data_IF_214289985890
#
_entry.id   IF_214289985890
#
_cell.length_a   1.000
_cell.length_b   1.000
_cell.length_c   1.000
_cell.angle_alpha   90.00
_cell.angle_beta   90.00
_cell.angle_gamma   90.00
#
_symmetry.space_group_name_H-M   'P 1'
#
loop_
_entity.id
_entity.type
_entity.pdbx_description
1 polymer ?
#
# COMPACT_ATOMS: atom_id res chain seq x y z
N UNK A 1 -27.85 -2.17 -22.01
CA UNK A 1 -27.46 -0.80 -21.42
C UNK A 1 -26.63 -0.11 -22.16
N UNK A 2 -26.84 1.34 -22.64
CA UNK A 2 -26.54 2.60 -23.83
C UNK A 2 -24.93 2.36 -23.54
N UNK A 3 -24.46 2.59 -24.65
CA UNK A 3 -22.94 2.82 -24.68
C UNK A 3 -22.16 3.65 -23.93
N UNK A 4 -22.99 4.53 -23.64
CA UNK A 4 -22.36 6.16 -22.75
C UNK A 4 -22.55 5.95 -20.87
N UNK A 5 -23.53 4.76 -20.52
CA UNK A 5 -23.50 4.05 -19.56
C UNK A 5 -22.52 3.75 -18.94
N UNK A 6 -21.90 2.55 -19.81
CA UNK A 6 -20.16 2.02 -19.43
C UNK A 6 -19.06 3.33 -19.13
N UNK A 7 -19.14 4.07 -20.45
CA UNK A 7 -17.71 5.23 -20.00
C UNK A 7 -18.56 6.08 -18.53
N UNK A 8 -19.74 6.09 -18.42
CA UNK A 8 -20.04 6.76 -17.16
C UNK A 8 -19.54 5.95 -15.57
N UNK A 9 -19.53 4.76 -15.95
CA UNK A 9 -19.21 3.63 -14.99
C UNK A 9 -17.74 4.23 -14.86
N UNK A 10 -16.85 4.02 -16.11
CA UNK A 10 -15.56 3.93 -15.77
C UNK A 10 -15.13 5.84 -15.38
N UNK A 11 -15.85 6.92 -15.82
CA UNK A 11 -15.64 7.66 -14.95
C UNK A 11 -15.91 7.83 -13.28
N UNK A 12 -16.81 7.45 -12.96
CA UNK A 12 -17.25 7.03 -11.36
C UNK A 12 -16.17 6.21 -10.53
N UNK A 13 -15.84 4.88 -10.86
CA UNK A 13 -14.57 4.62 -10.37
C UNK A 13 -13.61 4.95 -10.57
N UNK A 14 -13.08 5.53 -11.57
CA UNK A 14 -12.01 6.49 -11.15
C UNK A 14 -11.52 7.29 -10.56
N UNK A 15 -12.77 8.39 -10.61
CA UNK A 15 -12.88 9.45 -9.27
C UNK A 15 -12.79 9.06 -7.59
N UNK A 16 -13.17 7.57 -7.66
CA UNK A 16 -13.70 7.26 -6.29
C UNK A 16 -12.03 7.01 -5.92
N UNK A 17 -11.02 6.51 -6.66
CA UNK A 17 -9.60 6.59 -6.05
C UNK A 17 -8.60 7.52 -5.95
N UNK A 18 -8.95 8.92 -6.02
CA UNK A 18 -8.40 10.05 -6.25
C UNK A 18 -8.77 10.51 -5.17
N UNK A 19 -8.62 10.42 -3.78
CA UNK A 19 -8.67 11.13 -2.44
C UNK A 19 -7.77 12.58 -2.24
N UNK A 20 -8.31 14.04 -2.93
CA UNK A 20 -7.95 14.83 -3.29
C UNK A 20 -7.42 15.50 -1.75
N UNK A 21 -6.31 15.94 -1.50
CA UNK A 21 -5.32 15.81 -0.47
C UNK A 21 -4.99 17.41 -0.86
N UNK A 22 -6.09 18.39 -0.68
CA UNK A 22 -5.66 19.89 -0.75
C UNK A 22 -5.08 20.28 0.39
N UNK A 23 -3.84 20.27 0.91
CA UNK A 23 -3.44 21.56 1.74
C UNK A 23 -2.27 22.12 0.90
N UNK A 24 -2.85 23.70 0.64
CA UNK A 24 -1.89 24.92 0.02
C UNK A 24 -2.36 25.93 0.87
N UNK A 25 -1.82 26.01 2.36
CA UNK A 25 -1.62 27.30 2.95
C UNK A 25 0.09 27.58 2.47
N UNK A 26 0.18 28.98 2.29
CA UNK A 26 0.95 29.48 1.46
C UNK A 26 2.07 29.94 2.27
N UNK A 27 3.03 30.36 1.84
CA UNK A 27 4.25 31.31 2.53
C UNK A 27 5.51 31.68 1.31
N UNK A 28 4.76 32.69 0.80
CA UNK A 28 6.19 33.62 -0.01
C UNK A 28 7.34 33.52 0.02
N UNK A 29 8.59 33.23 -1.08
CA UNK A 29 9.66 33.25 -1.37
C UNK A 29 9.65 35.20 -1.05
N UNK A 30 11.29 35.38 -0.89
CA UNK A 30 11.98 36.00 -1.78
C UNK A 30 13.41 36.19 -0.90
N UNK A 31 14.13 35.52 -1.68
CA UNK A 31 15.47 35.83 -2.44
C UNK A 31 16.52 37.30 -1.58
N UNK A 32 17.25 37.18 -1.62
CA UNK A 32 18.57 37.06 -2.41
C UNK A 32 20.13 36.49 -2.18
N UNK A 33 21.21 35.88 -2.53
CA UNK A 33 22.17 35.78 -3.08
C UNK A 33 22.89 37.01 -2.66
N UNK A 34 24.37 36.33 -2.14
CA UNK A 34 25.51 36.72 -2.33
C UNK A 34 26.85 37.99 -2.33
N UNK A 35 28.02 37.79 -1.93
CA UNK A 35 29.30 38.42 -2.29
C UNK A 35 29.71 39.48 -0.86
N UNK A 36 30.59 39.39 -0.22
CA UNK A 36 32.07 39.51 -0.63
C UNK A 36 32.08 40.83 0.45
N UNK A 37 33.15 40.87 1.17
CA UNK A 37 34.14 41.98 1.44
C UNK A 37 35.19 42.16 2.98
N UNK A 38 36.22 41.53 2.58
CA UNK A 38 37.48 42.21 3.53
C UNK A 38 37.42 42.59 5.04
N UNK A 39 38.14 41.95 5.67
CA UNK A 39 39.23 42.81 6.26
C UNK A 39 39.40 44.11 7.41
N UNK A 40 39.15 43.83 8.87
CA UNK A 40 40.13 44.42 9.69
C UNK A 40 40.30 43.73 11.24
N UNK A 41 42.02 43.46 11.37
CA UNK A 41 42.17 43.46 12.67
C UNK A 41 42.45 44.28 13.37
N UNK A 42 42.03 44.00 14.99
CA UNK A 42 43.49 44.92 16.26
C UNK A 42 42.42 44.69 17.44
N UNK A 43 43.31 43.87 18.17
CA UNK A 43 44.06 44.45 19.61
C UNK A 43 42.91 45.03 20.01
N UNK A 44 42.89 44.58 21.76
CA UNK A 44 43.36 45.24 22.76
C UNK A 44 42.87 44.77 24.07
N UNK A 45 43.05 43.53 24.93
CA UNK A 45 43.94 43.55 26.33
C UNK A 45 42.61 43.49 27.53
N UNK A 46 41.71 42.63 27.98
CA UNK A 46 41.46 43.08 29.50
C UNK A 46 41.52 43.52 30.78
N UNK A 47 39.87 43.49 31.41
CA UNK A 47 39.51 43.36 32.80
C UNK A 47 39.20 42.08 32.97
N UNK A 48 39.59 41.75 34.64
CA UNK A 48 39.10 41.08 35.13
C UNK A 48 38.00 40.72 35.90
N UNK A 49 37.67 39.98 37.03
CA UNK A 49 36.56 39.39 37.79
C UNK A 49 35.90 38.82 37.84
N UNK A 50 34.52 38.11 38.45
CA UNK A 50 35.55 37.18 39.91
C UNK A 50 33.96 36.27 40.14
N UNK A 51 34.25 34.87 40.13
CA UNK A 51 33.55 34.12 41.43
C UNK A 51 31.85 34.35 40.91
N UNK A 52 30.90 33.65 40.34
CA UNK A 52 30.03 32.62 41.43
C UNK A 52 29.92 31.52 41.21
N UNK A 53 30.24 30.23 42.16
CA UNK A 53 30.00 28.87 42.15
C UNK A 53 28.69 28.43 42.50
N UNK A 54 27.55 28.45 41.90
CA UNK A 54 26.48 28.09 42.07
C UNK A 54 26.51 25.99 41.35
N UNK A 55 26.86 25.67 42.23
CA UNK A 55 26.74 23.71 42.31
C UNK A 55 25.33 23.58 42.61
N UNK A 56 24.37 23.81 41.37
CA UNK A 56 23.04 23.44 41.41
C UNK A 56 23.60 21.93 40.95
N UNK A 57 23.20 21.19 41.73
CA UNK A 57 23.50 19.70 41.62
C UNK A 57 21.61 19.52 40.94
N UNK A 58 21.51 19.48 39.82
CA UNK A 58 20.12 19.23 39.07
C UNK A 58 20.09 18.04 39.04
N UNK A 59 19.42 17.33 40.08
CA UNK A 59 18.81 16.04 39.93
C UNK A 59 18.09 16.11 38.97
N UNK A 60 18.71 15.38 38.08
CA UNK A 60 17.77 15.12 36.61
C UNK A 60 16.88 13.78 37.25
N UNK A 61 16.15 14.18 37.31
CA UNK A 61 14.63 13.09 37.66
C UNK A 61 14.84 12.44 36.21
N UNK A 62 15.38 11.10 35.99
CA UNK A 62 15.35 10.46 34.01
C UNK A 62 13.76 10.45 34.38
N UNK A 63 13.40 10.73 33.68
CA UNK A 63 12.10 10.62 32.85
C UNK A 63 12.44 8.98 33.27
N UNK A 64 11.53 8.22 33.26
CA UNK A 64 10.91 6.59 33.00
C UNK A 64 10.18 7.01 31.82
N UNK A 65 11.46 7.10 30.42
CA UNK A 65 10.97 6.86 29.50
C UNK A 65 10.05 5.49 28.89
N UNK A 66 9.06 5.68 29.63
CA UNK A 66 7.91 4.52 28.95
C UNK A 66 8.24 4.11 27.72
N UNK A 67 8.78 2.72 27.50
CA UNK A 67 9.46 2.08 26.28
C UNK A 67 7.87 1.83 25.70
N UNK A 68 8.52 2.70 24.15
CA UNK A 68 8.08 3.22 22.93
C UNK A 68 6.97 1.74 22.23
N UNK A 69 5.85 1.62 22.19
CA UNK A 69 5.18 0.18 21.34
C UNK A 69 5.38 0.44 19.79
N UNK A 70 4.92 -0.88 19.67
CA UNK A 70 5.45 -0.98 17.98
C UNK A 70 4.72 0.06 17.26
N UNK A 71 3.61 -0.14 17.36
CA UNK A 71 2.83 1.26 16.43
C UNK A 71 3.08 2.39 16.69
N UNK A 72 3.52 2.81 17.95
CA UNK A 72 3.91 3.82 17.92
C UNK A 72 5.48 4.12 17.28
N UNK A 73 6.15 3.24 17.19
CA UNK A 73 7.26 3.39 17.02
C UNK A 73 7.29 3.66 15.25
N UNK A 74 6.66 2.57 14.55
CA UNK A 74 6.21 2.43 13.19
C UNK A 74 5.58 3.68 12.62
N UNK A 75 4.29 4.48 13.39
CA UNK A 75 3.63 5.55 13.43
C UNK A 75 4.65 7.07 13.32
N UNK A 76 5.33 6.94 14.48
CA UNK A 76 6.55 7.96 14.43
C UNK A 76 7.69 7.72 13.16
N UNK A 77 7.83 6.74 12.99
CA UNK A 77 8.69 6.78 11.97
C UNK A 77 10.28 6.55 11.94
N UNK A 78 10.23 5.38 13.46
CA UNK A 78 11.25 5.62 14.13
C UNK A 78 12.52 4.32 12.99
N UNK A 79 13.69 3.79 13.73
CA UNK A 79 14.46 3.82 12.74
C UNK A 79 14.57 2.00 12.81
N UNK A 80 14.86 1.32 11.87
CA UNK A 80 14.46 -0.17 12.11
C UNK A 80 14.82 -0.07 13.62
N UNK A 81 16.19 -0.24 13.68
CA UNK A 81 16.78 -1.04 15.00
C UNK A 81 16.24 -0.57 16.30
N UNK A 82 15.55 0.47 15.82
CA UNK A 82 14.26 0.93 17.27
C UNK A 82 13.03 0.11 17.34
N UNK A 83 12.45 -0.02 16.07
CA UNK A 83 11.29 -0.90 16.12
C UNK A 83 11.98 -2.37 16.70
N UNK A 84 13.17 -2.67 16.10
CA UNK A 84 12.72 -4.12 16.61
C UNK A 84 13.62 -4.42 18.16
N UNK A 85 14.17 -3.06 18.92
CA UNK A 85 14.39 -3.12 20.20
C UNK A 85 12.79 -2.99 20.74
N UNK A 86 11.61 -2.17 20.37
CA UNK A 86 10.11 -2.26 20.56
C UNK A 86 9.37 -3.43 20.62
N UNK A 87 10.33 -4.50 19.34
CA UNK A 87 9.25 -5.76 19.68
C UNK A 87 9.83 -6.29 20.31
N UNK A 88 11.44 -6.36 20.17
CA UNK A 88 12.02 -7.55 21.28
C UNK A 88 11.53 -6.57 23.00
N UNK A 89 11.12 -5.69 23.43
CA UNK A 89 10.52 -5.27 24.62
C UNK A 89 9.30 -6.27 25.28
N UNK A 90 8.70 -6.84 23.98
CA UNK A 90 7.36 -7.64 24.47
C UNK A 90 6.52 -6.90 25.16
N UNK A 91 6.45 -5.89 25.06
CA UNK A 91 5.60 -5.04 25.82
C UNK A 91 4.26 -4.07 25.13
N UNK A 92 4.40 -4.38 23.93
CA UNK A 92 2.88 -4.38 23.03
C UNK A 92 2.19 -5.52 22.17
N UNK A 93 1.49 -5.68 21.96
CA UNK A 93 1.35 -6.43 20.64
C UNK A 93 1.72 -6.34 18.90
N UNK A 94 2.16 -7.00 18.28
CA UNK A 94 2.69 -6.71 17.31
C UNK A 94 1.69 -6.04 16.19
N UNK A 95 0.37 -6.84 16.41
CA UNK A 95 -1.25 -6.21 16.18
C UNK A 95 -1.85 -5.39 16.59
N UNK A 96 -0.93 -4.20 17.45
CA UNK A 96 -2.32 -3.10 18.12
C UNK A 96 -2.64 -1.85 16.50
N UNK A 97 -3.89 -1.91 16.61
CA UNK A 97 -4.09 -1.02 15.58
C UNK A 97 -4.34 0.43 15.87
N UNK A 98 -4.19 1.00 15.02
CA UNK A 98 -4.49 2.94 15.35
C UNK A 98 -5.91 3.34 14.96
N UNK A 99 -6.43 4.29 15.10
CA UNK A 99 -7.22 5.13 15.01
C UNK A 99 -8.32 4.52 13.68
N UNK A 100 -7.77 4.50 12.89
CA UNK A 100 -7.87 4.24 10.96
C UNK A 100 -8.02 2.54 11.28
N UNK A 101 -7.99 1.41 12.30
CA UNK A 101 -7.76 0.26 12.43
C UNK A 101 -6.11 -0.14 11.37
N UNK A 102 -5.40 0.38 11.60
CA UNK A 102 -4.19 0.38 10.36
C UNK A 102 -3.23 -0.63 11.59
N UNK A 103 -2.92 -1.71 11.18
CA UNK A 103 -1.95 -2.80 12.14
C UNK A 103 -0.09 -1.96 11.68
N UNK A 104 0.51 -1.99 12.01
CA UNK A 104 2.33 -1.71 11.73
C UNK A 104 2.70 -2.18 10.42
N UNK A 105 2.15 -3.64 10.21
CA UNK A 105 2.19 -4.22 8.68
C UNK A 105 1.27 -3.60 7.83
N UNK A 106 0.39 -2.96 7.80
CA UNK A 106 -0.26 -2.23 7.33
C UNK A 106 0.35 -1.25 6.81
N UNK A 107 0.30 -0.12 7.68
CA UNK A 107 1.39 1.22 7.97
C UNK A 107 2.65 1.04 6.59
N UNK A 108 3.51 -0.36 7.35
CA UNK A 108 4.57 -0.54 6.49
C UNK A 108 4.04 -0.65 4.85
N UNK A 109 3.26 -1.67 4.73
CA UNK A 109 2.51 -1.82 3.15
C UNK A 109 2.02 -0.79 2.42
N UNK A 110 1.33 0.00 2.82
CA UNK A 110 0.86 1.74 2.70
C UNK A 110 2.44 2.18 1.99
N UNK A 111 3.10 2.54 2.75
CA UNK A 111 3.93 3.46 2.68
C UNK A 111 5.41 2.30 1.76
N UNK A 112 4.96 1.04 1.41
CA UNK A 112 5.82 0.22 0.29
C UNK A 112 7.29 0.08 1.17
N UNK A 113 7.80 0.06 2.75
CA UNK A 113 8.31 -0.19 3.38
C UNK A 113 8.71 -1.77 3.38
N UNK A 114 9.60 -2.21 2.21
CA UNK A 114 9.64 -3.88 2.31
C UNK A 114 10.36 -3.93 3.79
N UNK A 115 11.84 -3.62 3.92
CA UNK A 115 12.52 -3.94 5.05
C UNK A 115 11.63 -3.65 6.43
N UNK A 116 10.70 -3.12 6.36
CA UNK A 116 9.66 -2.81 8.07
C UNK A 116 8.88 -4.10 7.53
N UNK A 117 8.42 -4.06 6.41
CA UNK A 117 7.22 -5.21 6.03
C UNK A 117 7.84 -6.93 6.54
N UNK A 118 8.96 -6.39 5.91
CA UNK A 118 9.84 -8.11 6.45
C UNK A 118 10.32 -8.62 7.81
N UNK A 119 10.50 -7.61 8.57
CA UNK A 119 10.65 -7.50 10.17
C UNK A 119 10.30 -7.37 11.18
N UNK A 120 8.33 -6.96 10.33
CA UNK A 120 7.11 -7.40 11.19
C UNK A 120 6.71 -8.87 10.94
N UNK A 121 6.57 -9.14 9.52
CA UNK A 121 6.18 -10.30 9.24
C UNK A 121 7.12 -11.44 10.06
N UNK A 122 8.53 -11.45 10.34
CA UNK A 122 9.34 -12.62 10.73
C UNK A 122 9.10 -12.38 12.37
N UNK A 123 8.23 -11.36 12.94
CA UNK A 123 8.16 -11.40 14.31
C UNK A 123 6.57 -11.91 14.75
N UNK A 124 5.43 -12.06 13.40
CA UNK A 124 4.89 -12.59 13.65
C UNK A 124 3.39 -11.75 13.34
N UNK A 125 3.52 -10.69 12.79
CA UNK A 125 2.44 -9.51 12.03
C UNK A 125 1.51 -10.32 11.31
N UNK A 126 0.01 -10.00 11.67
CA UNK A 126 -0.76 -10.88 10.80
C UNK A 126 -1.14 -9.98 9.63
N UNK A 127 -0.95 -10.66 8.44
CA UNK A 127 -0.80 -10.37 7.09
C UNK A 127 -2.47 -10.10 6.88
N UNK A 128 -3.39 -10.22 7.45
CA UNK A 128 -4.11 -10.69 7.29
C UNK A 128 -6.01 -9.28 8.14
N UNK A 129 -5.10 -8.81 8.91
CA UNK A 129 -5.56 -7.83 9.60
C UNK A 129 -6.01 -6.42 8.92
N UNK A 130 -7.78 -6.47 8.87
CA UNK A 130 -8.13 -5.45 7.97
C UNK A 130 -8.57 -4.50 8.87
N UNK A 131 -7.68 -2.72 8.32
CA UNK A 131 -8.13 -1.61 8.57
C UNK A 131 -10.01 -1.22 8.42
N UNK A 132 -10.62 0.32 8.61
CA UNK A 132 -11.94 0.34 8.81
C UNK A 132 -12.43 0.06 7.32
N UNK A 133 -11.66 0.00 6.23
CA UNK A 133 -12.03 0.30 4.71
C UNK A 133 -11.46 -1.30 4.12
N UNK A 134 -11.55 -2.22 5.38
CA UNK A 134 -11.34 -3.47 4.67
C UNK A 134 -10.11 -4.04 3.74
N UNK A 135 -8.88 -3.09 4.13
CA UNK A 135 -7.85 -3.53 2.96
C UNK A 135 -7.00 -4.21 4.30
N UNK A 136 -6.18 -4.89 4.07
CA UNK A 136 -5.52 -5.59 4.78
C UNK A 136 -4.04 -5.57 4.11
N UNK A 137 -2.83 -6.01 4.78
CA UNK A 137 -1.16 -6.14 4.76
C UNK A 137 -1.48 -7.00 2.92
N UNK A 138 -1.80 -8.16 2.96
CA UNK A 138 -1.79 -9.03 1.85
C UNK A 138 -2.80 -8.62 0.66
N UNK A 139 -4.13 -8.09 0.90
CA UNK A 139 -5.11 -7.74 -0.17
C UNK A 139 -4.67 -6.32 -0.56
N UNK A 140 -3.96 -5.47 -0.29
CA UNK A 140 -3.29 -4.35 -0.59
C UNK A 140 -2.19 -4.37 -1.27
N UNK A 141 -1.31 -5.38 -0.82
CA UNK A 141 -0.24 -5.62 -1.35
C UNK A 141 -0.29 -6.03 -2.77
N UNK A 142 -1.34 -7.16 -2.84
CA UNK A 142 -1.63 -7.42 -4.15
C UNK A 142 -2.41 -6.37 -4.94
N UNK A 143 -3.12 -5.46 -4.34
CA UNK A 143 -4.08 -4.54 -5.54
C UNK A 143 -3.37 -2.94 -5.49
N UNK A 144 -1.89 -3.15 -4.74
CA UNK A 144 -1.22 -1.87 -5.00
C UNK A 144 -0.18 -1.72 -5.55
N UNK A 145 0.71 -3.52 -6.40
CA UNK A 145 1.94 -3.61 -6.51
C UNK A 145 2.94 -3.42 -6.02
N UNK A 146 2.52 -3.84 -4.49
CA UNK A 146 3.68 -4.01 -4.08
C UNK A 146 4.05 -5.46 -3.68
N UNK A 147 4.82 -5.36 -4.90
CA UNK A 147 5.47 -7.13 -5.54
C UNK A 147 6.65 -7.50 -4.06
N UNK A 148 7.15 -6.86 -3.60
CA UNK A 148 8.29 -7.56 -2.71
C UNK A 148 7.95 -7.86 -1.61
N UNK A 149 7.03 -7.24 -1.11
CA UNK A 149 6.07 -7.33 0.08
C UNK A 149 4.81 -8.72 -0.05
N UNK A 150 4.38 -8.62 -0.76
CA UNK A 150 3.46 -9.90 -1.84
C UNK A 150 4.55 -10.63 -1.60
N UNK A 151 5.51 -10.73 -2.48
CA UNK A 151 6.06 -12.11 -2.35
C UNK A 151 6.64 -12.85 -1.15
N UNK A 152 6.68 -11.80 -0.40
CA UNK A 152 7.75 -11.99 1.10
C UNK A 152 6.43 -12.68 2.15
N UNK A 153 5.10 -11.97 1.81
CA UNK A 153 4.30 -12.49 2.50
C UNK A 153 3.73 -14.10 2.36
N UNK A 154 3.94 -14.25 0.83
CA UNK A 154 3.84 -15.72 -0.05
C UNK A 154 4.51 -16.71 0.38
N UNK A 155 6.19 -16.22 0.90
CA UNK A 155 6.36 -17.26 1.17
C UNK A 155 6.72 -17.26 2.60
N UNK A 156 6.08 -16.46 3.60
CA UNK A 156 6.63 -16.31 4.94
C UNK A 156 5.70 -16.44 5.67
N UNK A 157 4.44 -16.51 4.86
CA UNK A 157 2.92 -16.33 5.88
C UNK A 157 2.22 -17.33 5.02
N UNK A 158 0.39 -17.96 5.27
CA UNK A 158 -0.44 -17.89 5.27
C UNK A 158 -1.51 -16.76 4.78
N UNK A 159 -2.13 -16.13 3.65
CA UNK A 159 -2.87 -15.79 3.97
C UNK A 159 -4.37 -16.04 3.79
N UNK A 160 -5.21 -15.36 4.26
CA UNK A 160 -6.65 -16.18 4.64
C UNK A 160 -7.15 -15.65 3.32
N UNK A 161 -7.92 -16.86 2.70
CA UNK A 161 -8.19 -16.49 1.27
C UNK A 161 -9.73 -16.28 1.65
N UNK A 162 -10.14 -16.49 2.51
CA UNK A 162 -11.75 -16.02 2.71
C UNK A 162 -11.74 -14.37 3.65
N UNK A 163 -10.64 -13.97 3.60
CA UNK A 163 -11.10 -12.62 3.91
C UNK A 163 -10.79 -11.81 2.30
N UNK A 164 -11.93 -10.48 2.28
CA UNK A 164 -12.07 -9.75 0.89
C UNK A 164 -12.13 -8.39 1.31
N UNK A 165 -11.79 -8.04 0.33
CA UNK A 165 -11.34 -6.25 0.03
C UNK A 165 -12.84 -6.00 0.46
N UNK A 166 -13.29 -4.75 0.57
CA UNK A 166 -14.49 -3.70 0.60
C UNK A 166 -15.30 -3.70 -0.94
N UNK A 167 -14.88 -4.37 -2.15
CA UNK A 167 -16.19 -4.82 -3.02
C UNK A 167 -16.15 -6.55 -2.75
N UNK A 168 -15.55 -7.32 -1.72
CA UNK A 168 -16.12 -8.38 -1.52
C UNK A 168 -14.89 -9.18 -2.73
N UNK A 169 -13.62 -8.61 -3.06
CA UNK A 169 -12.89 -9.06 -4.12
C UNK A 169 -11.87 -9.69 -3.15
N UNK A 170 -11.07 -10.58 -3.85
CA UNK A 170 -9.92 -11.10 -3.05
C UNK A 170 -8.67 -10.51 -3.61
N UNK A 171 -6.92 -10.80 -3.42
CA UNK A 171 -6.42 -10.23 -4.08
C UNK A 171 -5.99 -10.30 -5.48
N UNK A 172 -6.89 -11.21 -6.55
CA UNK A 172 -5.99 -11.48 -7.63
C UNK A 172 -7.24 -10.57 -8.47
N UNK A 173 -8.49 -10.13 -8.11
CA UNK A 173 -9.30 -9.03 -8.95
C UNK A 173 -8.27 -7.43 -8.69
N UNK A 174 -8.47 -7.17 -8.29
CA UNK A 174 -7.51 -5.65 -8.12
C UNK A 174 -6.23 -5.40 -8.70
N UNK A 175 -5.21 -6.99 -8.32
CA UNK A 175 -4.41 -7.06 -9.39
C UNK A 175 -4.60 -6.90 -10.56
N UNK A 176 -5.57 -7.64 -11.34
CA UNK A 176 -5.67 -7.48 -12.30
C UNK A 176 -6.31 -6.49 -12.96
N UNK A 177 -7.41 -5.58 -12.36
CA UNK A 177 -7.65 -4.88 -12.95
C UNK A 177 -6.80 -3.79 -13.03
N UNK A 178 -5.80 -3.42 -11.69
CA UNK A 178 -5.24 -1.88 -11.74
C UNK A 178 -3.63 -2.36 -13.04
N UNK A 179 -3.27 -3.56 -13.33
CA UNK A 179 -2.03 -3.90 -14.58
C UNK A 179 -1.19 -4.54 -13.89
N UNK A 180 -1.31 -5.25 -12.30
CA UNK A 180 -0.28 -5.65 -11.58
C UNK A 180 0.43 -7.15 -12.59
N UNK A 181 0.84 -6.94 -13.50
CA UNK A 181 0.52 -8.37 -13.91
C UNK A 181 2.09 -9.32 -13.43
N UNK A 182 2.68 -8.82 -12.81
CA UNK A 182 3.72 -9.90 -11.57
C UNK A 182 2.92 -10.20 -10.84
N UNK A 183 2.17 -9.56 -9.71
CA UNK A 183 1.66 -9.76 -8.52
C UNK A 183 0.22 -10.64 -9.46
N UNK A 184 -0.14 -11.15 -10.16
CA UNK A 184 -0.92 -11.63 -10.73
C UNK A 184 -0.36 -13.01 -11.22
N UNK A 185 0.90 -12.79 -11.54
CA UNK A 185 1.57 -13.91 -11.80
C UNK A 185 1.87 -15.13 -10.77
N UNK A 186 2.41 -14.11 -9.43
CA UNK A 186 2.51 -14.55 -8.19
C UNK A 186 1.46 -15.05 -7.29
N UNK A 187 0.48 -14.58 -7.70
CA UNK A 187 -0.93 -14.95 -6.68
C UNK A 187 -1.52 -16.55 -7.39
N UNK A 188 -0.90 -16.54 -8.85
CA UNK A 188 -1.34 -17.75 -9.54
C UNK A 188 -0.42 -18.83 -9.35
N UNK A 189 0.80 -18.81 -9.38
CA UNK A 189 1.83 -19.45 -8.87
C UNK A 189 1.82 -20.41 -7.65
N UNK A 190 1.55 -19.23 -6.72
CA UNK A 190 1.03 -19.97 -4.96
C UNK A 190 -0.15 -20.83 -4.99
N UNK A 191 -0.94 -20.57 -5.87
CA UNK A 191 -1.53 -22.18 -5.98
C UNK A 191 -3.11 -21.54 -4.82
N UNK A 192 -3.25 -21.01 -4.03
CA UNK A 192 -4.11 -20.81 -2.78
C UNK A 192 -5.39 -19.57 -3.83
N UNK A 193 -4.85 -18.68 -4.21
CA UNK A 193 -6.05 -17.78 -4.75
C UNK A 193 -7.60 -18.18 -5.35
N UNK A 194 -8.48 -18.45 -5.28
CA UNK A 194 -9.59 -18.28 -6.54
C UNK A 194 -9.82 -17.78 -7.50
N UNK A 195 -9.52 -18.61 -8.51
CA UNK A 195 -9.02 -17.34 -9.85
C UNK A 195 -10.50 -17.31 -10.22
N UNK A 196 -11.25 -17.80 -9.77
CA UNK A 196 -12.99 -17.60 -10.60
C UNK A 196 -13.88 -17.13 -9.01
N UNK A 197 -13.21 -16.45 -8.24
CA UNK A 197 -13.90 -15.53 -7.44
C UNK A 197 -14.35 -14.66 -7.82
N UNK A 198 -15.92 -14.45 -7.48
CA UNK A 198 -16.22 -13.28 -7.99
C UNK A 198 -16.95 -12.41 -6.64
N UNK A 199 -16.31 -10.96 -7.22
CA UNK A 199 -16.76 -9.52 -6.29
C UNK A 199 -18.39 -9.26 -6.04
N UNK A 200 -18.63 -8.40 -5.46
CA UNK A 200 -20.09 -8.00 -5.02
C UNK A 200 -20.88 -7.79 -6.29
N UNK A 201 -20.17 -7.04 -7.68
CA UNK A 201 -21.11 -6.71 -8.82
C UNK A 201 -20.65 -8.54 -9.77
N UNK A 202 -20.34 -9.52 -9.38
CA UNK A 202 -20.00 -10.81 -10.41
C UNK A 202 -19.09 -10.49 -11.09
N UNK A 203 -17.90 -9.19 -10.68
CA UNK A 203 -16.73 -9.80 -11.40
C UNK A 203 -15.81 -10.87 -11.16
N UNK A 204 -15.15 -11.62 -11.88
CA UNK A 204 -13.78 -11.97 -11.70
C UNK A 204 -12.80 -11.39 -11.72
N UNK A 205 -11.46 -11.91 -11.96
CA UNK A 205 -9.93 -11.24 -11.99
C UNK A 205 -10.05 -11.19 -13.74
N UNK A 206 -10.66 -12.33 -14.36
CA UNK A 206 -10.76 -12.18 -15.83
C UNK A 206 -11.42 -10.77 -16.07
N UNK A 207 -13.12 -10.49 -16.12
CA UNK A 207 -13.85 -9.81 -16.15
C UNK A 207 -13.27 -8.24 -15.83
N UNK A 208 -12.62 -8.04 -14.81
CA UNK A 208 -12.20 -6.94 -14.06
C UNK A 208 -10.55 -6.42 -15.56
N UNK A 209 -10.31 -7.40 -15.84
CA UNK A 209 -9.02 -7.15 -16.83
C UNK A 209 -9.37 -6.72 -18.17
N UNK A 210 -10.73 -7.22 -18.54
CA UNK A 210 -11.34 -6.61 -19.90
C UNK A 210 -12.54 -5.36 -19.68
N UNK A 211 -13.12 -5.81 -18.76
CA UNK A 211 -14.35 -4.57 -18.99
C UNK A 211 -13.84 -3.40 -18.14
N UNK A 212 -13.36 -3.16 -17.64
CA UNK A 212 -12.67 -1.70 -16.68
C UNK A 212 -11.41 -0.90 -17.43
N UNK A 213 -10.89 -1.66 -18.80
CA UNK A 213 -9.45 -1.52 -18.85
C UNK A 213 -9.32 -1.28 -20.25
N UNK A 214 -7.76 -0.80 -21.10
CA UNK A 214 -7.97 -0.25 -22.18
C UNK A 214 -8.13 -1.06 -23.45
N UNK A 215 -7.55 -2.47 -23.03
CA UNK A 215 -7.45 -3.68 -24.13
C UNK A 215 -6.21 -3.80 -24.78
N UNK A 216 -5.34 -2.81 -23.87
CA UNK A 216 -3.85 -2.72 -24.55
C UNK A 216 -3.17 -3.92 -24.78
N UNK A 217 -2.05 -3.64 -25.23
CA UNK A 217 -1.13 -5.38 -25.19
C UNK A 217 -0.83 -6.17 -23.24
N UNK A 218 -0.52 -5.11 -22.82
CA UNK A 218 -0.69 -4.97 -21.79
C UNK A 218 -1.44 -6.11 -20.86
N UNK A 219 -2.84 -5.74 -20.38
CA UNK A 219 -3.89 -6.05 -20.28
C UNK A 219 -4.42 -7.46 -20.78
N UNK A 220 -4.02 -7.39 -22.22
CA UNK A 220 -3.60 -9.40 -22.78
C UNK A 220 -2.92 -10.14 -22.42
N UNK A 221 -1.47 -9.30 -21.99
CA UNK A 221 -0.83 -10.48 -21.05
C UNK A 221 -1.25 -11.00 -19.52
N UNK A 222 -2.61 -10.17 -18.83
CA UNK A 222 -3.20 -10.40 -18.11
C UNK A 222 -4.28 -11.18 -18.62
N UNK A 223 -4.89 -11.20 -19.35
CA UNK A 223 -5.84 -11.68 -19.79
C UNK A 223 -5.46 -13.24 -20.45
N UNK A 224 -4.26 -13.51 -21.08
CA UNK A 224 -3.40 -14.40 -21.72
C UNK A 224 -3.10 -15.43 -20.36
N UNK A 225 -2.02 -14.91 -19.36
CA UNK A 225 -2.06 -15.76 -18.17
C UNK A 225 -3.25 -16.21 -17.15
N UNK A 226 -4.46 -15.43 -17.17
CA UNK A 226 -5.45 -15.84 -16.40
C UNK A 226 -5.56 -17.14 -16.94
N UNK A 227 -6.13 -17.23 -18.25
CA UNK A 227 -6.52 -18.10 -19.34
C UNK A 227 -5.52 -19.91 -19.23
N UNK A 228 -3.95 -19.12 -19.38
CA UNK A 228 -2.87 -20.42 -18.96
C UNK A 228 -3.34 -21.07 -17.72
N UNK A 229 -3.81 -20.37 -16.54
CA UNK A 229 -4.14 -21.00 -15.60
C UNK A 229 -5.59 -20.89 -15.07
N UNK A 230 -6.12 -21.56 -16.54
CA UNK A 230 -7.41 -22.28 -16.76
C UNK A 230 -8.90 -21.04 -15.86
N UNK A 231 -8.82 -19.74 -16.43
CA UNK A 231 -9.72 -19.07 -15.55
C UNK A 231 -11.12 -19.03 -16.47
N UNK A 232 -12.12 -19.15 -15.98
CA UNK A 232 -13.35 -20.02 -16.54
C UNK A 232 -13.83 -18.29 -17.12
N UNK A 233 -14.18 -18.45 -18.81
CA UNK A 233 -14.17 -17.41 -19.75
C UNK A 233 -15.98 -17.51 -19.46
N UNK A 234 -16.42 -18.50 -19.23
CA UNK A 234 -18.09 -18.47 -19.31
C UNK A 234 -18.71 -17.54 -18.14
N UNK A 235 -18.34 -17.40 -16.72
CA UNK A 235 -18.53 -16.61 -15.50
C UNK A 235 -19.23 -15.21 -16.31
N UNK A 236 -20.42 -15.35 -15.28
CA UNK A 236 -21.58 -14.08 -15.92
C UNK A 236 -21.21 -12.83 -14.68
N UNK A 237 -21.19 -11.79 -14.96
CA UNK A 237 -21.15 -10.98 -13.83
C UNK A 237 -23.03 -10.62 -13.56
N UNK A 238 -23.38 -9.62 -12.65
CA UNK A 238 -24.42 -9.71 -12.09
C UNK A 238 -25.31 -8.63 -12.92
N UNK A 239 -24.74 -8.37 -14.50
CA UNK A 239 -25.44 -8.01 -15.97
C UNK A 239 -25.65 -9.00 -16.42
N UNK A 240 -25.21 -10.02 -16.35
CA UNK A 240 -24.96 -11.58 -16.96
C UNK A 240 -24.15 -11.39 -18.03
N UNK A 241 -23.15 -10.63 -18.30
CA UNK A 241 -22.08 -10.51 -19.32
C UNK A 241 -21.18 -10.93 -19.08
N UNK A 242 -20.28 -11.75 -19.65
CA UNK A 242 -18.93 -12.48 -19.94
C UNK A 242 -17.62 -11.33 -20.25
N UNK A 243 -16.74 -11.97 -20.34
CA UNK A 243 -15.47 -11.34 -20.53
C UNK A 243 -15.26 -10.74 -21.39
N UNK A 244 -15.91 -11.99 -22.57
CA UNK A 244 -15.53 -11.97 -23.88
C UNK A 244 -16.72 -10.99 -24.40
N UNK A 245 -18.25 -10.56 -23.81
CA UNK A 245 -19.25 -10.09 -23.94
C UNK A 245 -18.40 -8.47 -23.92
N UNK A 246 -18.52 -8.12 -23.01
CA UNK A 246 -17.29 -6.71 -22.79
C UNK A 246 -16.27 -7.00 -23.85
N UNK A 247 -15.48 -7.76 -24.43
CA UNK A 247 -14.67 -7.70 -25.73
C UNK A 247 -15.37 -6.95 -26.93
N UNK A 248 -15.95 -7.97 -26.96
CA UNK A 248 -16.94 -7.12 -28.43
C UNK A 248 -17.73 -6.35 -28.14
N UNK A 249 -17.97 -5.90 -26.89
CA UNK A 249 -19.12 -3.91 -26.72
C UNK A 249 -17.65 -3.13 -27.18
N UNK A 250 -16.50 -3.13 -26.76
CA UNK A 250 -15.37 -2.18 -26.46
C UNK A 250 -14.65 -2.30 -28.08
N UNK A 251 -14.46 -3.39 -28.30
CA UNK A 251 -14.03 -3.28 -30.21
C UNK A 251 -13.27 -4.23 -29.92
N UNK A 252 -12.84 -4.89 -28.72
CA UNK A 252 -11.20 -5.28 -28.44
C UNK A 252 -10.76 -6.49 -28.79
N UNK A 253 -10.12 -6.19 -30.29
CA UNK A 253 -9.83 -6.97 -31.08
C UNK A 253 -8.80 -8.10 -30.63
N UNK A 254 -7.59 -8.02 -30.09
CA UNK A 254 -6.74 -8.68 -29.20
C UNK A 254 -7.48 -9.62 -28.25
N UNK A 255 -8.32 -8.57 -27.24
CA UNK A 255 -8.99 -10.00 -26.47
C UNK A 255 -10.31 -10.62 -26.78
N UNK A 256 -10.82 -10.06 -28.28
CA UNK A 256 -11.47 -11.49 -28.99
C UNK A 256 -10.78 -12.46 -29.18
N UNK A 257 -9.94 -12.20 -29.64
CA UNK A 257 -9.04 -13.26 -30.07
C UNK A 257 -8.68 -14.03 -29.19
N UNK A 258 -8.49 -13.61 -28.06
CA UNK A 258 -7.39 -14.52 -26.40
C UNK A 258 -8.82 -15.64 -25.86
N UNK A 259 -10.33 -14.48 -26.06
CA UNK A 259 -11.14 -15.03 -25.27
C UNK A 259 -12.48 -15.92 -26.41
N UNK A 260 -12.21 -16.16 -27.78
CA UNK A 260 -13.13 -16.48 -28.68
C UNK A 260 -12.38 -18.31 -28.80
#
# INVERSE_FOLDING_TARGET
>A
MKRKDVVALRKYLILSGLAFVLLVGCSKQDNQSSHEGEAKQSTTISTSQKAASTNEKATSKKEEVKPMKVLEAVTEKKSLSEIEKSIKANQSDINERNAQGESPLLIATHENNVALAQLLIDNGADVNLQDHIQDSPYLYAAAQGKTEILRYILQHSKPNQKVYNRFGGNALIPAAEKGHLENVKMLLEDGQVDIDHQNNYGYTALIEAVALRDGSAHYQEIVKTLLQYKANTELRDNNNLTALDYAKQLGYSGMINLLS
#
